data_IF_167336188646
#
_entry.id   IF_167336188646
#
_cell.length_a   1.000
_cell.length_b   1.000
_cell.length_c   1.000
_cell.angle_alpha   90.00
_cell.angle_beta   90.00
_cell.angle_gamma   90.00
#
_symmetry.space_group_name_H-M   'P 1'
#
loop_
_entity.id
_entity.type
_entity.pdbx_description
1 polymer ?
#
# COMPACT_ATOMS: atom_id res chain seq x y z
N UNK A 1 11.07 3.84 14.73
CA UNK A 1 11.27 4.29 13.23
C UNK A 1 11.88 3.21 12.49
N UNK A 2 12.42 2.49 12.45
CA UNK A 2 13.15 1.76 11.89
C UNK A 2 12.07 0.57 11.21
N UNK A 3 11.52 0.10 12.28
CA UNK A 3 10.43 -1.18 12.11
C UNK A 3 9.68 -0.68 10.81
N UNK A 4 8.96 0.57 10.99
CA UNK A 4 7.88 1.41 9.70
C UNK A 4 8.51 1.76 8.52
N UNK A 5 9.84 1.61 8.45
CA UNK A 5 10.71 1.74 7.25
C UNK A 5 11.31 0.38 7.12
N UNK A 6 11.46 -0.82 7.46
CA UNK A 6 11.18 -2.03 7.35
C UNK A 6 10.19 -2.59 6.49
N UNK A 7 9.25 -2.66 7.54
CA UNK A 7 8.10 -2.86 6.49
C UNK A 7 7.45 -2.07 5.49
N UNK A 8 7.65 -0.80 5.06
CA UNK A 8 6.99 -0.41 4.06
C UNK A 8 8.22 -0.72 2.98
N UNK A 9 9.59 -1.40 3.17
CA UNK A 9 10.64 -1.57 2.16
C UNK A 9 10.00 -3.36 1.54
N UNK A 10 9.33 -4.05 2.98
CA UNK A 10 9.04 -5.27 2.91
C UNK A 10 7.72 -5.19 1.73
N UNK A 11 6.43 -4.32 1.55
CA UNK A 11 5.31 -4.20 1.37
C UNK A 11 6.05 -3.79 -0.36
N UNK A 12 6.63 -3.10 -0.22
CA UNK A 12 6.77 -2.43 -2.20
C UNK A 12 7.82 -3.54 -2.81
N UNK A 13 8.79 -4.57 -1.75
CA UNK A 13 9.47 -5.95 -2.30
C UNK A 13 8.34 -6.84 -2.61
N UNK A 14 7.20 -6.77 -2.35
CA UNK A 14 6.02 -7.83 -2.04
C UNK A 14 5.29 -7.08 -3.50
N UNK A 15 5.10 -6.33 -3.46
CA UNK A 15 3.93 -5.51 -4.93
C UNK A 15 5.35 -5.62 -6.05
N UNK A 16 5.93 -5.45 -5.72
CA UNK A 16 7.29 -5.73 -6.79
C UNK A 16 7.47 -7.35 -7.41
N UNK A 17 7.38 -8.23 -6.92
CA UNK A 17 7.54 -9.78 -7.17
C UNK A 17 5.91 -9.97 -7.38
N UNK A 18 4.88 -9.79 -6.92
CA UNK A 18 3.79 -9.82 -7.59
C UNK A 18 3.30 -9.20 -9.15
N UNK A 19 4.23 -8.12 -8.68
CA UNK A 19 3.98 -6.97 -10.67
C UNK A 19 4.76 -7.72 -11.88
N UNK A 20 6.09 -8.42 -10.83
CA UNK A 20 6.87 -9.35 -11.58
C UNK A 20 6.31 -10.50 -12.73
N UNK A 21 5.44 -11.04 -11.54
CA UNK A 21 4.85 -12.58 -11.62
C UNK A 21 3.44 -12.06 -13.10
N UNK A 22 3.20 -11.12 -12.62
CA UNK A 22 2.20 -10.94 -14.08
C UNK A 22 2.69 -10.34 -14.74
N UNK A 23 3.69 -9.53 -15.01
CA UNK A 23 4.56 -9.34 -16.17
C UNK A 23 5.14 -10.29 -16.90
N UNK A 24 5.96 -11.67 -16.04
CA UNK A 24 6.19 -12.96 -16.93
C UNK A 24 4.89 -13.61 -17.37
N UNK A 25 3.67 -13.58 -16.31
CA UNK A 25 2.87 -14.35 -17.26
C UNK A 25 1.77 -13.72 -18.48
N UNK A 26 2.10 -12.43 -18.44
CA UNK A 26 1.89 -11.41 -19.67
C UNK A 26 2.67 -11.76 -21.20
N UNK A 27 3.71 -12.22 -20.61
CA UNK A 27 4.78 -12.04 -21.60
C UNK A 27 5.20 -13.62 -22.12
N UNK A 28 4.13 -14.77 -21.62
CA UNK A 28 4.26 -16.21 -21.49
C UNK A 28 2.99 -16.58 -22.09
N UNK A 29 2.07 -15.81 -21.68
CA UNK A 29 0.54 -15.93 -22.62
C UNK A 29 0.09 -15.42 -23.82
N UNK A 30 0.35 -14.14 -23.91
CA UNK A 30 0.45 -13.40 -24.61
C UNK A 30 -0.79 -12.55 -24.14
N UNK A 31 -1.72 -12.77 -23.37
CA UNK A 31 -2.74 -12.50 -23.33
C UNK A 31 -2.64 -11.41 -21.45
N UNK A 32 -2.91 -10.36 -21.34
CA UNK A 32 -2.73 -9.64 -19.73
C UNK A 32 -3.91 -9.82 -19.39
N UNK A 33 -3.63 -10.98 -18.33
CA UNK A 33 -4.77 -11.55 -17.38
C UNK A 33 -3.56 -11.45 -16.33
N UNK A 34 -4.14 -10.87 -15.56
CA UNK A 34 -3.68 -9.89 -13.75
C UNK A 34 -4.42 -10.92 -12.72
N UNK A 35 -3.49 -10.79 -11.79
CA UNK A 35 -4.25 -11.54 -10.25
C UNK A 35 -5.18 -10.35 -9.72
N UNK A 36 -5.93 -10.54 -9.63
CA UNK A 36 -7.31 -9.60 -8.77
C UNK A 36 -6.92 -9.68 -7.51
N UNK A 37 -7.04 -8.74 -6.78
CA UNK A 37 -6.55 -8.72 -5.01
C UNK A 37 -7.30 -9.63 -4.74
N UNK A 38 -8.97 -9.84 -5.10
CA UNK A 38 -9.88 -10.79 -4.53
C UNK A 38 -9.12 -12.28 -4.41
N UNK A 39 -8.67 -12.87 -5.40
CA UNK A 39 -8.36 -14.42 -5.53
C UNK A 39 -7.07 -14.69 -4.47
N UNK A 40 -6.27 -12.93 -4.21
CA UNK A 40 -5.41 -13.42 -3.20
C UNK A 40 -6.12 -13.41 -1.47
N UNK A 41 -7.01 -12.37 -1.62
CA UNK A 41 -7.83 -12.60 -0.28
C UNK A 41 -8.51 -14.39 -0.11
N UNK A 42 -9.10 -14.59 -1.70
CA UNK A 42 -9.19 -15.91 -1.52
C UNK A 42 -8.68 -16.99 -0.96
N UNK A 43 -7.12 -16.93 -1.27
CA UNK A 43 -6.31 -17.50 -0.97
C UNK A 43 -5.64 -18.00 0.08
N UNK A 44 -5.74 -16.86 0.96
CA UNK A 44 -5.58 -16.57 2.18
C UNK A 44 -6.85 -16.56 2.83
N UNK A 45 -7.86 -16.57 2.87
CA UNK A 45 -9.06 -16.55 3.53
C UNK A 45 -9.56 -18.07 3.35
N UNK A 46 -9.38 -18.86 1.96
CA UNK A 46 -9.82 -20.12 1.64
C UNK A 46 -11.06 -20.18 0.80
N UNK A 47 -11.23 -18.70 0.86
CA UNK A 47 -13.04 -18.09 0.27
C UNK A 47 -12.99 -17.28 -0.40
N UNK A 48 -13.58 -16.47 -1.59
CA UNK A 48 -13.89 -15.46 -1.87
C UNK A 48 -14.45 -14.37 -0.36
N UNK A 49 -13.75 -12.92 -0.48
CA UNK A 49 -14.52 -12.20 1.06
C UNK A 49 -15.53 -11.97 0.23
N UNK A 50 -16.42 -12.36 0.85
CA UNK A 50 -18.14 -11.89 1.02
C UNK A 50 -18.37 -10.32 1.96
N UNK A 51 -17.57 -9.13 1.70
CA UNK A 51 -18.43 -8.16 2.22
C UNK A 51 -19.31 -7.20 1.88
N UNK A 52 -20.39 -8.32 2.57
CA UNK A 52 -21.89 -7.77 2.82
C UNK A 52 -22.52 -6.13 2.46
N UNK A 53 -23.30 -6.25 2.38
CA UNK A 53 -23.63 -4.66 3.02
C UNK A 53 -24.32 -4.23 4.95
N UNK A 54 -24.01 -4.87 5.30
CA UNK A 54 -23.91 -4.98 6.39
C UNK A 54 -21.80 -4.50 7.06
N UNK A 55 -21.28 -5.03 6.18
CA UNK A 55 -19.49 -4.90 6.97
C UNK A 55 -19.45 -3.07 6.76
N UNK A 56 -19.75 -2.42 5.58
CA UNK A 56 -19.82 -1.15 5.37
C UNK A 56 -20.99 0.03 4.63
N UNK A 57 -21.57 0.62 5.39
CA UNK A 57 -23.06 0.95 4.78
C UNK A 57 -23.48 1.05 2.99
N UNK A 58 -23.69 1.04 2.86
CA UNK A 58 -23.97 0.73 1.11
C UNK A 58 -23.31 1.46 0.54
N UNK A 59 -22.65 2.53 0.54
CA UNK A 59 -21.69 3.59 -0.14
C UNK A 59 -20.54 3.05 -0.17
N UNK A 60 -19.71 2.00 0.68
CA UNK A 60 -18.58 1.73 0.78
C UNK A 60 -18.48 0.07 0.05
N UNK A 61 -19.30 -0.80 -0.56
CA UNK A 61 -19.76 -1.52 -1.55
C UNK A 61 -19.31 -2.09 -2.42
N UNK A 62 -19.70 -0.63 -3.34
CA UNK A 62 -19.00 -0.70 -4.48
C UNK A 62 -17.44 -0.31 -4.67
N UNK A 63 -16.78 0.72 -3.37
CA UNK A 63 -15.54 0.81 -3.40
C UNK A 63 -14.78 -0.74 -3.77
N UNK A 64 -15.38 -1.18 -2.48
CA UNK A 64 -14.64 -2.64 -2.09
C UNK A 64 -14.66 -3.42 -3.26
N UNK A 65 -15.65 -3.52 -4.03
CA UNK A 65 -16.00 -4.30 -5.11
C UNK A 65 -14.67 -3.59 -6.32
N UNK A 66 -14.93 -2.51 -6.22
CA UNK A 66 -13.89 -2.04 -7.57
C UNK A 66 -12.54 -2.41 -6.85
N UNK A 67 -12.05 -1.80 -5.51
CA UNK A 67 -10.77 -2.11 -5.07
C UNK A 67 -10.30 -3.87 -5.15
N UNK A 68 -11.21 -5.35 -4.94
CA UNK A 68 -11.27 -5.99 -5.70
C UNK A 68 -10.47 -6.81 -6.61
N UNK A 69 -11.29 -6.26 -7.49
CA UNK A 69 -11.01 -6.15 -8.90
C UNK A 69 -9.89 -5.75 -9.59
N UNK A 70 -8.92 -4.97 -8.84
CA UNK A 70 -7.63 -4.15 -9.52
C UNK A 70 -6.79 -5.21 -9.17
N UNK A 71 -5.27 -5.22 -9.55
CA UNK A 71 -4.33 -6.01 -9.75
C UNK A 71 -3.87 -5.84 -8.19
N UNK A 72 -3.39 -6.91 -7.29
CA UNK A 72 -3.00 -7.03 -6.33
C UNK A 72 -1.43 -5.78 -6.01
N UNK A 73 -1.13 -5.90 -6.53
CA UNK A 73 0.32 -4.37 -6.33
C UNK A 73 -0.57 -3.40 -6.57
N UNK A 74 -1.54 -2.71 -6.99
CA UNK A 74 -1.93 -2.02 -6.96
C UNK A 74 -2.84 -1.39 -5.74
N UNK A 75 -2.70 -2.21 -4.35
CA UNK A 75 -2.81 -1.91 -3.27
C UNK A 75 -1.30 -1.66 -2.51
N UNK A 76 -0.76 -2.50 -2.76
CA UNK A 76 0.32 -2.71 -1.74
C UNK A 76 1.42 -1.75 -2.04
N UNK A 77 1.75 -1.72 -3.12
CA UNK A 77 2.53 -0.61 -3.77
C UNK A 77 2.35 1.00 -2.94
N UNK A 78 0.81 1.71 -3.09
CA UNK A 78 0.64 2.58 -2.71
C UNK A 78 0.88 2.99 -0.80
N UNK A 79 0.11 1.84 -0.12
CA UNK A 79 0.22 1.69 1.15
C UNK A 79 1.85 1.83 1.65
N UNK A 80 2.26 0.40 1.12
CA UNK A 80 4.33 0.96 1.36
C UNK A 80 4.60 2.47 1.03
N UNK A 81 4.63 2.97 0.53
CA UNK A 81 4.86 4.58 -0.26
C UNK A 81 4.15 5.13 0.80
N UNK A 82 3.13 5.19 1.16
CA UNK A 82 2.43 5.90 1.93
C UNK A 82 2.99 5.39 3.37
N UNK A 83 3.52 4.39 3.67
CA UNK A 83 4.25 4.19 5.13
C UNK A 83 5.76 4.87 5.28
N UNK A 84 6.29 4.84 4.24
CA UNK A 84 7.77 5.44 4.05
C UNK A 84 7.76 6.80 3.72
N UNK A 85 5.90 7.39 3.04
CA UNK A 85 6.43 8.79 2.88
C UNK A 85 6.30 9.61 4.44
N UNK A 86 5.19 9.09 5.48
CA UNK A 86 4.49 9.12 6.51
C UNK A 86 6.06 9.14 7.54
N UNK A 87 7.52 8.56 7.33
CA UNK A 87 8.09 8.63 7.89
C UNK A 87 9.50 9.59 7.50
N UNK A 88 9.30 9.88 6.50
CA UNK A 88 10.34 10.91 5.68
C UNK A 88 9.82 12.84 5.24
N UNK A 89 8.16 12.36 5.60
CA UNK A 89 7.07 14.00 5.83
C UNK A 89 7.30 14.25 7.40
N UNK A 90 7.51 13.48 8.09
CA UNK A 90 7.91 13.52 9.54
C UNK A 90 8.17 15.02 9.99
N UNK A 91 7.82 16.44 10.11
CA UNK A 91 8.85 17.19 10.48
C UNK A 91 9.76 16.91 11.69
N UNK A 92 11.07 16.97 11.21
CA UNK A 92 11.74 17.24 12.50
C UNK A 92 11.73 18.50 12.99
N UNK A 93 10.97 18.88 14.31
CA UNK A 93 10.87 19.69 14.86
C UNK A 93 12.13 19.87 15.17
N UNK A 94 13.08 20.67 14.05
CA UNK A 94 14.16 21.61 14.56
C UNK A 94 14.02 22.77 15.46
N UNK A 95 14.31 22.12 16.47
CA UNK A 95 13.90 23.41 18.00
C UNK A 95 14.78 24.99 16.52
N UNK A 96 13.15 25.67 16.09
CA UNK A 96 13.77 27.18 16.06
C UNK A 96 13.66 27.83 17.45
N UNK A 97 14.51 27.27 18.00
CA UNK A 97 14.94 28.16 18.89
C UNK A 97 15.99 28.39 19.94
N UNK A 98 17.28 29.20 19.26
CA UNK A 98 18.27 28.91 19.52
C UNK A 98 19.15 30.39 18.61
N UNK A 99 19.57 31.01 19.64
CA UNK A 99 20.56 32.33 19.20
C UNK A 99 19.57 33.55 18.31
N UNK A 100 19.00 34.26 18.85
CA UNK A 100 18.87 35.58 19.00
C UNK A 100 18.77 36.63 20.50
N UNK A 101 19.83 36.59 20.68
CA UNK A 101 19.71 37.23 22.41
C UNK A 101 21.17 37.40 23.19
N UNK A 102 22.08 37.99 21.15
CA UNK A 102 23.25 38.48 21.63
C UNK A 102 23.87 39.80 21.45
N UNK A 103 23.01 40.66 21.07
CA UNK A 103 23.16 42.49 20.68
C UNK A 103 22.91 43.35 21.55
N UNK A 104 23.33 42.89 22.65
CA UNK A 104 23.35 43.94 23.99
C UNK A 104 24.44 43.76 24.91
N UNK A 105 25.74 43.55 24.43
CA UNK A 105 26.73 43.99 25.57
C UNK A 105 27.70 44.68 25.26
#
# INVERSE_FOLDING_TARGET
MFFIKALGWVLIGTALLMASGEAIAALGTGTHDYIAAADLWALFLGSLPDFGEAAFGLSWDNVWMTLLGWPAWAIFAPLGGMLLLAVHLRPRRKRMFAGRNQRYA
#
